data_IF_623523948598
#
_entry.id   IF_623523948598
#
_cell.length_a   1.000
_cell.length_b   1.000
_cell.length_c   1.000
_cell.angle_alpha   90.00
_cell.angle_beta   90.00
_cell.angle_gamma   90.00
#
_symmetry.space_group_name_H-M   'P 1'
#
loop_
_entity.id
_entity.type
_entity.pdbx_description
1 polymer ?
#
# COMPACT_ATOMS: atom_id res chain seq x y z
N UNK A 1 22.71 11.77 -13.01
CA UNK A 1 21.80 10.60 -13.04
C UNK A 1 20.80 11.06 -11.94
N UNK A 2 19.84 11.07 -11.89
CA UNK A 2 18.60 11.11 -11.08
C UNK A 2 19.09 9.70 -10.34
N UNK A 3 19.21 9.82 -8.81
CA UNK A 3 18.79 8.98 -7.95
C UNK A 3 17.45 8.05 -8.01
N UNK A 4 17.05 6.96 -8.30
CA UNK A 4 16.25 6.99 -8.20
C UNK A 4 15.83 6.18 -6.44
N UNK A 5 14.93 7.18 -6.02
CA UNK A 5 14.68 7.52 -4.52
C UNK A 5 14.43 5.99 -4.41
N UNK A 6 14.57 4.99 -3.60
CA UNK A 6 13.66 3.72 -3.27
C UNK A 6 12.68 3.47 -2.45
N UNK A 7 11.73 4.98 -2.67
CA UNK A 7 10.82 4.76 -2.29
C UNK A 7 9.12 4.24 -2.89
N UNK A 8 9.52 3.73 -3.68
CA UNK A 8 8.69 2.59 -4.92
C UNK A 8 8.77 1.23 -4.30
N UNK A 9 7.13 0.85 -3.51
CA UNK A 9 6.73 0.21 -2.74
C UNK A 9 5.90 -0.63 -3.43
N UNK A 10 6.29 -1.91 -4.21
CA UNK A 10 5.48 -2.82 -5.46
C UNK A 10 5.22 -4.18 -4.37
N UNK A 11 3.49 -4.22 -4.34
CA UNK A 11 3.23 -5.54 -3.93
C UNK A 11 2.10 -5.93 -4.61
N UNK A 12 2.09 -7.11 -5.12
CA UNK A 12 0.67 -7.88 -5.53
C UNK A 12 0.02 -8.62 -4.10
N UNK A 13 -1.68 -7.75 -4.58
CA UNK A 13 -2.70 -8.61 -3.61
C UNK A 13 -3.60 -8.61 -4.68
N UNK A 14 -4.56 -9.70 -3.85
CA UNK A 14 -5.68 -10.14 -4.70
C UNK A 14 -6.72 -9.07 -4.61
N UNK A 15 -7.43 -8.42 -5.77
CA UNK A 15 -8.91 -7.93 -5.10
C UNK A 15 -9.75 -9.09 -4.98
N UNK A 16 -10.62 -8.68 -3.42
CA UNK A 16 -11.27 -9.70 -3.15
C UNK A 16 -13.35 -9.16 -3.96
N UNK A 17 -14.33 -10.04 -2.97
CA UNK A 17 -15.77 -9.49 -3.65
C UNK A 17 -15.79 -7.75 -3.38
N UNK A 18 -16.69 -7.48 -4.13
CA UNK A 18 -16.67 -5.95 -4.32
C UNK A 18 -15.99 -4.79 -4.49
N UNK A 19 -14.57 -5.27 -4.94
CA UNK A 19 -13.36 -4.59 -4.83
C UNK A 19 -12.53 -4.50 -3.86
N UNK A 20 -12.60 -5.43 -3.19
CA UNK A 20 -11.97 -5.27 -1.17
C UNK A 20 -10.41 -5.44 -1.74
N UNK A 21 -9.54 -4.91 -0.78
CA UNK A 21 -7.99 -5.13 -1.18
C UNK A 21 -7.82 -4.82 0.67
N UNK A 22 -6.83 -6.35 0.61
CA UNK A 22 -6.23 -6.62 2.31
C UNK A 22 -5.17 -6.07 2.03
N UNK A 23 -4.94 -4.79 3.07
CA UNK A 23 -3.65 -4.34 3.12
C UNK A 23 -2.69 -5.39 4.19
N UNK A 24 -1.54 -5.93 3.39
CA UNK A 24 -0.08 -6.75 4.18
C UNK A 24 -0.14 -6.47 5.42
N UNK A 25 0.76 -6.84 6.02
CA UNK A 25 1.01 -6.79 7.74
C UNK A 25 2.26 -5.86 7.56
N UNK A 26 3.27 -6.14 6.16
CA UNK A 26 4.23 -5.80 6.50
C UNK A 26 3.88 -4.32 5.61
N UNK A 27 3.28 -3.77 4.24
CA UNK A 27 2.65 -2.46 4.17
C UNK A 27 2.59 -1.88 5.16
N UNK A 28 1.74 -2.66 5.97
CA UNK A 28 1.24 -1.64 7.29
C UNK A 28 1.83 -1.47 8.63
N UNK A 29 3.28 -2.32 8.38
CA UNK A 29 4.80 -1.39 9.33
C UNK A 29 5.11 -0.17 8.60
N UNK A 30 5.39 -0.75 6.78
CA UNK A 30 5.97 0.31 6.40
C UNK A 30 5.71 1.55 6.40
N UNK A 31 4.09 1.61 6.32
CA UNK A 31 3.99 3.00 6.17
C UNK A 31 2.98 3.56 7.07
N UNK A 32 3.19 2.97 8.24
CA UNK A 32 2.01 3.20 9.38
C UNK A 32 1.35 3.03 9.95
N UNK A 33 0.29 2.28 9.19
CA UNK A 33 -0.93 2.80 8.28
C UNK A 33 -1.63 2.08 9.66
N UNK A 34 -2.61 2.29 10.34
CA UNK A 34 -3.37 2.31 11.63
C UNK A 34 -5.01 2.25 11.03
N UNK A 35 -6.18 1.34 12.11
CA UNK A 35 -7.27 1.43 12.31
C UNK A 35 -7.88 3.04 12.40
N UNK A 36 -8.52 3.34 11.26
CA UNK A 36 -9.56 5.08 11.34
C UNK A 36 -8.15 5.48 10.23
N UNK A 37 -7.78 5.44 9.82
CA UNK A 37 -6.60 6.29 8.61
C UNK A 37 -7.56 5.87 7.34
N UNK A 38 -7.93 7.22 7.06
CA UNK A 38 -7.92 7.74 5.31
C UNK A 38 -6.60 7.26 4.59
N UNK A 39 -7.42 6.62 3.26
CA UNK A 39 -5.95 6.21 2.34
C UNK A 39 -6.36 6.44 1.01
N UNK A 40 -5.56 7.68 0.16
CA UNK A 40 -5.97 7.32 -0.79
C UNK A 40 -5.27 6.68 -1.93
N UNK A 41 -5.88 6.11 -2.77
CA UNK A 41 -5.92 5.29 -4.14
C UNK A 41 -5.34 6.28 -5.62
N UNK A 42 -4.24 6.09 -5.52
CA UNK A 42 -3.37 6.71 -7.07
C UNK A 42 -3.70 6.19 -8.25
N UNK A 43 -4.00 6.33 -9.18
CA UNK A 43 -3.83 5.54 -10.43
C UNK A 43 -2.68 5.69 -11.40
#
# INVERSE_FOLDING_TARGET
MKKVDQDRFIISVKVGPKGQITIPAEARKMFDISVGDTLMVLG
#
